data_IF_404137989547
#
_entry.id   IF_404137989547
#
_cell.length_a   1.000
_cell.length_b   1.000
_cell.length_c   1.000
_cell.angle_alpha   90.00
_cell.angle_beta   90.00
_cell.angle_gamma   90.00
#
_symmetry.space_group_name_H-M   'P 1'
#
loop_
_entity.id
_entity.type
_entity.pdbx_description
1 polymer ?
#
# COMPACT_ATOMS: atom_id res chain seq x y z
N UNK A 1 1.12 -12.81 -18.82
CA UNK A 1 2.35 -11.62 -19.23
C UNK A 1 1.44 -10.17 -19.78
N UNK A 2 0.13 -9.92 -20.35
CA UNK A 2 -0.52 -8.77 -20.83
C UNK A 2 -1.40 -8.58 -19.83
N UNK A 3 -2.38 -9.18 -19.02
CA UNK A 3 -2.58 -8.58 -17.86
C UNK A 3 -2.47 -7.31 -16.97
N UNK A 4 -1.32 -7.65 -16.76
CA UNK A 4 -0.50 -7.39 -15.43
C UNK A 4 0.30 -5.57 -16.24
N UNK A 5 0.42 -5.87 -17.35
CA UNK A 5 0.90 -4.41 -18.25
C UNK A 5 0.07 -3.75 -18.23
N UNK A 6 -1.41 -4.17 -18.32
CA UNK A 6 -2.59 -3.13 -18.83
C UNK A 6 -2.97 -2.75 -16.72
N UNK A 7 -4.06 -3.78 -16.39
CA UNK A 7 -3.79 -3.71 -14.87
C UNK A 7 -3.00 -2.83 -14.44
N UNK A 8 -1.55 -2.72 -14.34
CA UNK A 8 -1.02 -1.23 -13.62
C UNK A 8 -1.30 -0.15 -13.94
N UNK A 9 -0.86 0.17 -15.20
CA UNK A 9 -0.98 1.49 -15.67
C UNK A 9 -2.55 1.78 -15.46
N UNK A 10 -3.66 1.17 -15.50
CA UNK A 10 -5.00 1.72 -14.89
C UNK A 10 -5.20 1.69 -13.29
N UNK A 11 -4.91 0.87 -12.49
CA UNK A 11 -5.25 1.32 -11.00
C UNK A 11 -3.95 2.53 -10.73
N UNK A 12 -2.88 2.48 -11.28
CA UNK A 12 -2.16 3.61 -10.95
C UNK A 12 -2.54 5.44 -11.43
N UNK A 13 -3.44 5.04 -12.66
CA UNK A 13 -3.85 6.53 -13.29
C UNK A 13 -5.00 7.19 -12.16
N UNK A 14 -5.57 6.83 -11.03
CA UNK A 14 -6.39 7.36 -10.89
C UNK A 14 -5.41 7.82 -9.33
N UNK A 15 -3.92 7.46 -8.92
CA UNK A 15 -3.16 7.64 -8.01
C UNK A 15 -2.36 9.14 -8.42
N UNK A 16 -2.20 8.63 -9.74
CA UNK A 16 -0.96 10.12 -10.79
C UNK A 16 -1.66 11.17 -11.09
N UNK A 17 -3.05 10.86 -11.48
CA UNK A 17 -4.40 12.24 -11.64
C UNK A 17 -4.58 12.65 -10.55
N UNK A 18 -5.10 11.96 -9.37
CA UNK A 18 -5.30 12.44 -7.89
C UNK A 18 -4.30 13.42 -7.35
N UNK A 19 -2.97 12.43 -7.31
CA UNK A 19 -2.23 13.43 -6.72
C UNK A 19 -1.65 14.18 -7.58
N UNK A 20 -1.82 14.65 -8.60
CA UNK A 20 -1.23 15.75 -9.81
C UNK A 20 -2.51 17.12 -9.40
N UNK A 21 -3.14 16.93 -9.23
CA UNK A 21 -4.76 17.79 -8.94
C UNK A 21 -4.04 17.97 -7.71
N UNK A 22 -3.76 17.19 -6.47
CA UNK A 22 -3.60 18.28 -5.35
C UNK A 22 -2.75 18.67 -5.04
N UNK A 23 -1.54 18.66 -6.01
CA UNK A 23 -0.28 19.86 -6.08
C UNK A 23 -0.92 20.75 -7.04
N UNK A 24 -1.63 21.07 -7.75
CA UNK A 24 -2.17 22.36 -8.59
C UNK A 24 -3.19 22.84 -8.06
N UNK A 25 -3.91 22.45 -6.64
CA UNK A 25 -4.63 22.58 -6.18
C UNK A 25 -4.82 22.06 -4.81
N UNK A 26 -3.86 22.65 -3.68
CA UNK A 26 -3.83 21.91 -2.63
C UNK A 26 -5.31 22.41 -1.79
N UNK A 27 -5.53 23.99 -2.24
CA UNK A 27 -6.44 24.28 -0.61
C UNK A 27 -7.94 23.50 -0.59
N UNK A 28 -8.59 22.44 -1.28
CA UNK A 28 -9.90 21.89 -1.20
C UNK A 28 -9.35 20.94 -0.32
N UNK A 29 -7.94 19.77 -1.00
CA UNK A 29 -7.58 18.56 0.20
C UNK A 29 -6.98 19.57 1.40
N UNK A 30 -6.19 20.09 1.72
CA UNK A 30 -6.04 20.78 3.04
C UNK A 30 -7.11 20.55 4.12
N UNK A 31 -8.54 21.81 3.59
CA UNK A 31 -9.47 21.39 4.43
C UNK A 31 -10.41 20.19 4.16
N UNK A 32 -10.26 19.60 3.64
CA UNK A 32 -11.00 18.34 4.43
C UNK A 32 -10.12 17.34 4.84
N UNK A 33 -8.77 17.62 4.76
CA UNK A 33 -7.80 17.12 6.05
C UNK A 33 -7.64 17.05 7.27
N UNK A 34 -7.59 18.90 7.03
CA UNK A 34 -7.61 19.31 8.80
C UNK A 34 -8.06 18.75 10.02
N UNK A 35 -9.62 18.25 9.77
CA UNK A 35 -10.39 17.54 10.74
C UNK A 35 -9.93 16.50 11.65
N UNK A 36 -9.20 15.62 10.30
CA UNK A 36 -9.01 14.36 10.91
C UNK A 36 -7.54 14.60 11.01
N UNK A 37 -6.52 15.01 10.70
CA UNK A 37 -5.14 15.15 11.19
C UNK A 37 -5.00 15.71 12.29
N UNK A 38 -6.08 16.59 12.62
CA UNK A 38 -5.86 17.52 14.64
C UNK A 38 -6.43 15.83 15.53
N UNK A 39 -7.19 14.89 15.09
CA UNK A 39 -7.56 13.99 15.54
C UNK A 39 -7.24 12.69 15.76
N UNK A 40 -5.76 12.92 14.76
CA UNK A 40 -4.45 11.13 14.73
C UNK A 40 -3.51 12.18 14.86
N UNK A 41 -3.09 13.29 14.21
CA UNK A 41 -1.64 13.91 14.04
C UNK A 41 -1.58 14.24 15.35
N UNK A 42 -2.08 15.02 15.22
CA UNK A 42 -2.57 16.24 16.83
C UNK A 42 -2.51 15.29 18.05
N UNK A 43 -2.77 14.20 18.28
CA UNK A 43 -2.64 12.93 19.46
C UNK A 43 -1.60 12.38 19.95
N UNK A 44 -0.46 12.42 19.02
CA UNK A 44 0.49 11.51 18.77
C UNK A 44 1.69 12.58 18.16
N UNK A 45 1.58 14.03 18.50
CA UNK A 45 2.12 14.63 17.71
C UNK A 45 4.02 15.16 18.72
N UNK A 46 3.68 14.90 20.32
CA UNK A 46 4.55 14.67 21.08
C UNK A 46 5.36 13.67 20.85
N UNK A 47 5.33 12.65 20.03
CA UNK A 47 6.13 11.87 19.99
C UNK A 47 6.46 11.03 18.54
N UNK A 48 6.10 12.25 17.95
CA UNK A 48 6.60 12.38 16.53
C UNK A 48 7.84 12.87 16.30
N UNK A 49 9.31 12.19 15.81
CA UNK A 49 10.43 13.12 15.67
C UNK A 49 10.53 14.09 15.13
N UNK A 50 11.20 14.95 15.42
CA UNK A 50 10.31 17.30 15.37
C UNK A 50 10.92 16.92 13.49
N UNK A 51 11.26 16.30 12.65
CA UNK A 51 11.63 16.28 11.88
C UNK A 51 10.54 15.77 10.40
N UNK A 52 9.60 15.44 11.41
CA UNK A 52 8.08 15.13 10.71
C UNK A 52 7.27 16.15 10.01
N UNK A 53 6.76 16.54 9.35
CA UNK A 53 6.12 17.50 9.08
C UNK A 53 4.68 17.15 9.71
N UNK A 54 4.36 18.13 10.50
CA UNK A 54 2.75 17.98 11.23
C UNK A 54 1.90 19.10 10.99
N UNK A 55 2.30 20.01 10.08
CA UNK A 55 0.98 20.68 8.76
C UNK A 55 0.43 20.32 8.17
N UNK A 56 -0.70 20.78 8.02
CA UNK A 56 -1.85 19.72 6.81
C UNK A 56 -1.04 20.28 5.20
N UNK A 57 -0.63 21.09 5.13
CA UNK A 57 -0.31 21.63 3.58
C UNK A 57 0.78 20.79 3.61
N UNK A 58 1.77 20.19 4.57
CA UNK A 58 2.85 19.60 4.01
C UNK A 58 2.36 18.02 4.05
N UNK A 59 1.80 17.58 4.91
CA UNK A 59 1.07 16.10 4.78
C UNK A 59 0.23 16.31 3.39
N UNK A 60 -0.34 16.75 2.72
CA UNK A 60 -1.35 16.92 1.60
C UNK A 60 -0.27 16.75 1.24
N UNK A 61 0.86 17.32 0.42
CA UNK A 61 1.73 17.54 -0.54
C UNK A 61 2.64 16.53 -0.50
N UNK A 62 2.88 16.12 0.65
CA UNK A 62 3.11 14.58 1.05
C UNK A 62 2.58 13.35 0.22
N UNK A 63 1.60 13.32 0.88
CA UNK A 63 0.61 12.64 0.40
C UNK A 63 0.76 12.42 -1.20
N UNK A 64 0.88 13.60 -2.05
CA UNK A 64 0.35 13.71 -2.97
C UNK A 64 2.06 12.83 -4.21
N UNK A 65 2.88 13.61 -3.44
CA UNK A 65 4.22 13.44 -3.82
C UNK A 65 4.42 11.70 -3.77
N UNK A 66 3.80 11.15 -3.45
CA UNK A 66 3.70 9.56 -2.50
C UNK A 66 2.71 8.69 -3.89
N UNK A 67 1.68 9.45 -4.02
CA UNK A 67 0.53 8.93 -5.13
C UNK A 67 1.40 9.14 -6.52
N UNK A 68 1.77 10.10 -6.79
CA UNK A 68 2.88 10.28 -8.06
C UNK A 68 3.89 9.66 -8.13
N UNK A 69 4.59 9.37 -7.15
CA UNK A 69 6.24 8.55 -7.54
C UNK A 69 5.90 7.37 -7.05
N UNK A 70 4.84 6.53 -6.00
CA UNK A 70 4.62 5.23 -5.96
C UNK A 70 3.46 4.88 -7.34
N UNK A 71 2.34 5.50 -7.56
CA UNK A 71 1.50 5.16 -8.88
C UNK A 71 2.57 4.98 -10.14
N UNK A 72 3.41 5.78 -10.42
CA UNK A 72 4.02 5.87 -11.59
C UNK A 72 5.04 4.73 -11.58
N UNK A 73 6.00 4.33 -10.41
CA UNK A 73 6.76 3.08 -10.01
C UNK A 73 5.71 1.74 -10.33
N UNK A 74 4.44 1.65 -9.95
CA UNK A 74 3.24 0.60 -9.99
C UNK A 74 3.38 0.71 -11.72
N UNK A 75 2.84 1.62 -12.60
CA UNK A 75 2.46 1.33 -13.48
C UNK A 75 3.62 0.95 -14.34
N UNK A 76 4.98 1.73 -14.31
CA UNK A 76 6.06 1.21 -15.13
C UNK A 76 6.58 -0.11 -14.48
N UNK A 77 5.69 -0.67 -13.39
CA UNK A 77 6.08 -2.55 -12.47
C UNK A 77 7.74 -2.01 -12.38
N UNK A 78 8.10 -1.20 -11.71
CA UNK A 78 9.23 -0.49 -10.58
C UNK A 78 9.04 -1.11 -9.39
N UNK A 79 9.44 -2.29 -8.77
CA UNK A 79 8.98 -1.96 -6.99
C UNK A 79 7.66 -2.63 -6.91
N UNK A 80 7.11 -2.80 -7.78
CA UNK A 80 5.19 -2.94 -8.03
C UNK A 80 4.83 -2.68 -6.88
N UNK A 81 5.12 -3.98 -5.90
CA UNK A 81 4.67 -4.49 -4.19
C UNK A 81 4.69 -3.54 -2.82
N UNK A 82 6.21 -2.50 -3.30
CA UNK A 82 6.36 -1.87 -2.73
C UNK A 82 5.54 -0.02 -2.91
N UNK A 83 5.27 -0.43 -4.03
CA UNK A 83 4.53 0.62 -4.59
C UNK A 83 3.07 0.50 -4.48
N UNK A 84 2.35 -0.84 -4.63
CA UNK A 84 1.22 -1.10 -4.10
C UNK A 84 1.24 -0.75 -2.90
N UNK A 85 1.66 -1.23 -1.78
CA UNK A 85 2.08 -1.18 -0.48
C UNK A 85 1.64 0.54 -0.08
N UNK A 86 2.66 1.51 -0.58
CA UNK A 86 2.68 2.72 -0.36
C UNK A 86 1.11 3.17 -0.80
N UNK A 87 0.56 2.93 -1.50
CA UNK A 87 -0.36 3.46 -2.07
C UNK A 87 -1.72 3.26 -1.35
N UNK A 88 -1.93 1.46 -0.72
CA UNK A 88 -2.72 1.15 -0.05
C UNK A 88 -2.52 2.05 1.30
N UNK A 89 -1.02 2.00 1.93
CA UNK A 89 -1.12 2.79 2.80
C UNK A 89 -1.46 4.32 2.79
N UNK A 90 -1.44 4.96 1.73
CA UNK A 90 -2.31 6.34 1.50
C UNK A 90 -3.60 6.68 1.33
N UNK A 91 -4.42 5.20 1.32
CA UNK A 91 -5.86 5.44 0.22
C UNK A 91 -6.47 5.52 1.51
N UNK A 92 -6.09 4.64 2.60
CA UNK A 92 -6.71 4.41 3.80
C UNK A 92 -7.55 5.67 4.43
N UNK A 93 -6.41 6.52 4.78
CA UNK A 93 -6.31 7.71 5.78
C UNK A 93 -7.05 8.36 5.21
N UNK A 94 -6.98 9.02 3.69
CA UNK A 94 -7.59 9.81 3.10
C UNK A 94 -8.66 9.31 2.76
N UNK A 95 -9.20 8.47 2.45
CA UNK A 95 -10.93 7.72 2.29
C UNK A 95 -11.34 7.95 3.77
N UNK A 96 -10.85 7.10 5.13
CA UNK A 96 -11.14 7.68 5.98
C UNK A 96 -11.26 9.51 6.07
N UNK A 97 -10.86 10.02 5.78
CA UNK A 97 -10.80 11.76 6.09
C UNK A 97 -12.13 11.79 5.45
N UNK A 98 -11.96 11.80 3.67
CA UNK A 98 -12.77 12.59 2.31
C UNK A 98 -14.45 11.66 2.33
N UNK A 99 -14.51 10.64 2.80
CA UNK A 99 -15.67 9.33 2.48
C UNK A 99 -16.58 8.76 3.40
N UNK A 100 -16.53 9.47 4.63
CA UNK A 100 -17.20 9.30 5.86
C UNK A 100 -19.00 8.84 5.97
N UNK A 101 -19.04 8.09 4.79
CA UNK A 101 -20.34 8.62 4.54
C UNK A 101 -21.91 8.24 5.46
N UNK A 102 -21.19 7.53 6.41
CA UNK A 102 -22.12 7.32 7.72
C UNK A 102 -22.24 9.02 8.50
N UNK A 103 -21.59 9.94 8.32
CA UNK A 103 -21.51 11.10 9.15
C UNK A 103 -23.00 12.37 8.12
N UNK A 104 -23.53 11.78 6.96
CA UNK A 104 -24.02 12.79 6.11
C UNK A 104 -25.80 11.93 6.86
N UNK A 105 -26.32 12.87 7.13
CA UNK A 105 -28.00 12.94 6.98
C UNK A 105 -28.74 12.61 5.65
N UNK A 106 -28.48 13.95 4.79
CA UNK A 106 -28.84 13.09 3.95
C UNK A 106 -28.87 12.21 2.78
N UNK A 107 -30.24 11.59 2.48
CA UNK A 107 -29.76 10.35 2.25
C UNK A 107 -29.21 10.04 0.65
N UNK A 108 -29.25 11.22 -0.26
CA UNK A 108 -28.83 11.31 -1.66
C UNK A 108 -27.05 11.46 -1.80
N UNK A 109 -26.88 12.37 -0.61
CA UNK A 109 -25.61 12.82 -0.15
C UNK A 109 -24.85 11.05 0.63
N UNK A 110 -25.47 11.27 1.45
CA UNK A 110 -24.98 9.65 1.84
C UNK A 110 -24.53 8.51 0.93
N UNK A 111 -25.62 8.08 -0.38
CA UNK A 111 -25.52 7.08 -1.10
C UNK A 111 -24.25 7.58 -1.90
N UNK A 112 -24.50 8.68 -2.00
CA UNK A 112 -22.97 9.15 -3.10
C UNK A 112 -21.86 9.23 -2.51
N UNK A 113 -21.73 9.07 -1.32
CA UNK A 113 -20.44 9.44 -0.45
C UNK A 113 -20.31 7.56 -0.42
N UNK A 114 -20.83 6.74 -0.25
CA UNK A 114 -20.90 5.08 0.52
C UNK A 114 -20.70 4.87 -1.41
N UNK A 115 -20.97 5.16 -2.58
CA UNK A 115 -20.15 4.61 -3.74
C UNK A 115 -18.97 4.99 -3.57
N UNK A 116 -18.36 6.77 -2.97
CA UNK A 116 -16.87 6.96 -3.28
C UNK A 116 -15.97 5.71 -2.51
N UNK A 117 -16.53 5.48 -0.90
CA UNK A 117 -16.14 4.74 -0.25
C UNK A 117 -15.55 3.42 -0.62
N UNK A 118 -17.06 3.17 -1.69
CA UNK A 118 -16.94 1.28 -2.16
C UNK A 118 -15.54 1.49 -3.48
N UNK A 119 -15.77 2.66 -3.96
CA UNK A 119 -14.59 2.53 -4.97
C UNK A 119 -13.37 2.24 -4.28
N UNK A 120 -13.08 3.62 -3.24
CA UNK A 120 -11.58 3.10 -2.67
C UNK A 120 -11.48 1.49 -2.25
N UNK A 121 -12.48 1.13 -1.75
CA UNK A 121 -12.17 -0.19 -1.12
C UNK A 121 -11.92 -1.28 -2.37
N UNK A 122 -12.32 -0.87 -3.40
CA UNK A 122 -12.11 -1.65 -4.48
C UNK A 122 -10.66 -1.82 -5.46
N UNK A 123 -9.92 -0.27 -5.00
CA UNK A 123 -8.75 0.39 -5.55
C UNK A 123 -7.85 -0.46 -4.82
N UNK A 124 -8.12 -0.16 -3.12
CA UNK A 124 -7.26 -1.24 -2.04
C UNK A 124 -7.45 -2.54 -2.36
N UNK A 125 -8.24 -3.32 -3.01
CA UNK A 125 -8.47 -4.84 -2.84
C UNK A 125 -7.47 -4.79 -4.09
N UNK A 126 -7.54 -4.36 -5.57
CA UNK A 126 -6.55 -4.17 -6.75
C UNK A 126 -4.93 -3.94 -6.30
N UNK A 127 -5.11 -3.13 -4.88
CA UNK A 127 -3.34 -2.61 -4.68
C UNK A 127 -3.15 -3.81 -3.83
N UNK A 128 -3.73 -4.62 -2.99
CA UNK A 128 -3.25 -5.87 -2.11
C UNK A 128 -3.26 -7.19 -3.06
N UNK A 129 -3.39 -6.80 -4.39
CA UNK A 129 -3.51 -8.07 -5.29
C UNK A 129 -1.99 -7.55 -6.10
N UNK A 130 -2.06 -6.71 -6.32
CA UNK A 130 -0.67 -6.12 -6.75
C UNK A 130 0.71 -6.35 -5.66
N UNK A 131 0.51 -5.89 -4.58
CA UNK A 131 1.28 -6.41 -3.47
C UNK A 131 1.52 -7.30 -2.83
N UNK A 132 0.67 -8.19 -3.09
CA UNK A 132 0.56 -9.95 -2.84
C UNK A 132 1.26 -10.53 -4.38
N UNK A 133 1.38 -9.51 -5.60
CA UNK A 133 2.25 -10.62 -6.76
C UNK A 133 3.26 -10.88 -6.70
N UNK A 134 3.94 -12.18 -6.93
CA UNK A 134 5.13 -12.55 -7.01
C UNK A 134 6.07 -12.55 -8.20
N UNK A 135 5.23 -12.42 -9.34
CA UNK A 135 5.78 -12.92 -10.89
C UNK A 135 6.03 -14.04 -10.74
N UNK A 136 5.61 -14.83 -10.47
CA UNK A 136 6.25 -16.53 -10.58
C UNK A 136 7.54 -16.96 -10.43
N UNK A 137 7.95 -15.94 -9.69
CA UNK A 137 9.16 -16.14 -9.08
C UNK A 137 8.82 -16.49 -7.25
N UNK A 138 9.37 -17.32 -6.38
CA UNK A 138 9.15 -17.77 -5.28
C UNK A 138 9.58 -16.60 -4.36
N UNK A 139 8.71 -16.21 -3.75
CA UNK A 139 8.68 -15.72 -2.38
C UNK A 139 10.20 -15.51 -1.22
N UNK A 140 10.26 -14.54 -1.32
CA UNK A 140 11.53 -14.84 0.38
C UNK A 140 11.53 -15.85 1.09
N UNK A 141 10.19 -16.08 1.23
CA UNK A 141 9.79 -16.34 2.73
C UNK A 141 9.75 -17.81 2.05
N UNK A 142 9.37 -18.33 0.78
CA UNK A 142 9.50 -19.29 0.08
C UNK A 142 11.24 -19.70 -0.18
N UNK A 143 12.10 -19.06 -0.36
CA UNK A 143 13.82 -19.40 -1.06
C UNK A 143 14.24 -19.27 0.55
N UNK A 144 13.73 -18.97 1.59
CA UNK A 144 14.64 -19.18 3.00
C UNK A 144 13.89 -20.91 3.53
N UNK A 145 12.93 -20.90 3.47
CA UNK A 145 11.84 -22.26 3.65
C UNK A 145 12.97 -23.16 3.03
N UNK A 146 12.95 -23.02 1.33
CA UNK A 146 13.63 -24.33 0.98
C UNK A 146 15.24 -24.17 1.17
N UNK A 147 15.49 -23.24 1.54
CA UNK A 147 17.29 -23.21 1.85
C UNK A 147 17.27 -23.77 2.80
N UNK A 148 16.49 -24.08 4.09
CA UNK A 148 16.39 -24.49 5.60
C UNK A 148 16.32 -26.23 5.41
N UNK A 149 15.46 -26.36 4.37
CA UNK A 149 14.70 -27.81 3.83
C UNK A 149 15.89 -28.64 3.57
N UNK A 150 16.80 -28.25 2.23
CA UNK A 150 17.88 -28.75 2.25
C UNK A 150 18.57 -28.90 3.03
N UNK A 151 18.90 -27.95 4.16
CA UNK A 151 20.01 -27.56 4.77
C UNK A 151 19.77 -29.44 5.95
N UNK A 152 18.42 -29.18 6.39
CA UNK A 152 17.74 -30.65 6.72
C UNK A 152 18.09 -32.11 6.11
N UNK A 153 17.52 -31.94 4.72
CA UNK A 153 18.13 -32.94 4.05
C UNK A 153 19.19 -33.59 4.16
N UNK A 154 20.66 -32.70 3.52
CA UNK A 154 21.80 -33.10 3.62
C UNK A 154 22.58 -33.57 5.25
N UNK A 155 21.70 -33.02 6.17
CA UNK A 155 22.02 -33.30 7.68
C UNK A 155 21.68 -34.45 7.65
N UNK A 156 20.40 -35.57 7.44
CA UNK A 156 19.89 -36.33 7.40
C UNK A 156 20.53 -37.42 6.69
N UNK A 157 21.06 -37.19 5.19
CA UNK A 157 21.79 -37.92 4.53
C UNK A 157 22.75 -38.03 4.77
N UNK A 158 23.78 -37.30 5.71
CA UNK A 158 25.07 -37.46 5.86
C UNK A 158 24.73 -38.37 7.10
N UNK A 159 23.89 -38.16 8.21
CA UNK A 159 23.50 -38.69 9.63
C UNK A 159 23.36 -40.91 9.08
N UNK A 160 22.12 -40.89 8.23
CA UNK A 160 22.33 -42.61 7.18
C UNK A 160 23.44 -43.16 6.83
N UNK A 161 24.23 -41.87 5.96
CA UNK A 161 25.66 -42.32 5.67
C UNK A 161 26.29 -42.96 6.53
N UNK A 162 26.75 -42.02 7.73
CA UNK A 162 27.50 -42.80 8.77
C UNK A 162 26.96 -43.88 9.56
N UNK A 163 25.61 -43.77 9.94
CA UNK A 163 25.10 -45.01 10.14
C UNK A 163 25.33 -46.43 9.60
N UNK A 164 25.35 -46.39 7.96
CA UNK A 164 25.46 -47.80 7.39
C UNK A 164 27.49 -47.55 7.23
N UNK A 165 28.54 -46.84 8.05
CA UNK A 165 29.35 -47.13 7.60
C UNK A 165 29.75 -48.14 9.14
N UNK A 166 28.79 -47.84 9.95
CA UNK A 166 29.01 -48.11 10.85
C UNK A 166 28.06 -49.71 11.33
N UNK A 167 28.43 -50.78 10.98
CA UNK A 167 27.36 -51.84 10.93
C UNK A 167 27.65 -52.21 12.80
N UNK A 168 26.59 -52.56 13.14
CA UNK A 168 26.94 -53.06 14.75
C UNK A 168 27.66 -54.66 15.32
#
# INVERSE_FOLDING_TARGET
MILRRVARPLLAAIFVSGGIETLRNPKPHIQAAEPVLDRTVGRVRDKLPAQLPTDPESLVKLDAAVKIGAGTALGLGRFPRLAALLLAGSLVPTTAAAHRYWEYEDPQERAAQQVHFLKNLGLLGGLMLAASDTHGKPSVAWRTKRAARKATEKVQDAADSVRSIMPG
#
